data_IF_586459671714
#
_entry.id   IF_586459671714
#
_cell.length_a   1.000
_cell.length_b   1.000
_cell.length_c   1.000
_cell.angle_alpha   90.00
_cell.angle_beta   90.00
_cell.angle_gamma   90.00
#
_symmetry.space_group_name_H-M   'P 1'
#
loop_
_entity.id
_entity.type
_entity.pdbx_description
1 polymer ?
#
# COMPACT_ATOMS: atom_id res chain seq x y z
N UNK A 1 14.14 -3.04 -39.98
CA UNK A 1 12.90 -3.09 -39.99
C UNK A 1 12.75 -3.92 -39.47
N UNK A 2 12.42 -4.57 -38.43
CA UNK A 2 11.89 -5.64 -37.61
C UNK A 2 11.77 -5.50 -36.10
N UNK A 3 10.58 -4.80 -36.05
CA UNK A 3 10.10 -5.22 -34.38
C UNK A 3 8.58 -4.34 -33.90
N UNK A 4 7.76 -5.30 -34.96
CA UNK A 4 6.43 -4.67 -34.75
C UNK A 4 5.51 -6.11 -34.23
N UNK A 5 6.05 -7.65 -34.26
CA UNK A 5 4.50 -8.00 -33.96
C UNK A 5 4.70 -9.16 -32.51
N UNK A 6 5.55 -8.56 -32.01
CA UNK A 6 5.56 -9.44 -30.41
C UNK A 6 4.63 -8.76 -29.37
N UNK A 7 4.05 -7.12 -30.06
CA UNK A 7 2.87 -6.80 -28.96
C UNK A 7 1.73 -7.10 -28.66
N UNK A 8 1.21 -8.06 -29.82
CA UNK A 8 -0.19 -8.17 -30.19
C UNK A 8 -0.79 -9.54 -29.38
N UNK A 9 1.01 -10.43 -28.79
CA UNK A 9 0.10 -11.68 -28.56
C UNK A 9 -0.11 -11.79 -26.93
N UNK A 10 0.00 -10.38 -26.20
CA UNK A 10 0.03 -10.22 -24.68
C UNK A 10 -0.66 -10.03 -24.27
N UNK A 11 -1.96 -9.05 -25.30
CA UNK A 11 -3.45 -8.32 -25.20
C UNK A 11 -4.19 -9.26 -24.70
N UNK A 12 -4.41 -10.78 -25.19
CA UNK A 12 -5.51 -11.46 -24.84
C UNK A 12 -5.60 -12.25 -23.95
N UNK A 13 -4.36 -12.69 -22.92
CA UNK A 13 -4.29 -12.94 -21.67
C UNK A 13 -5.19 -12.42 -20.42
N UNK A 14 -4.83 -10.99 -20.53
CA UNK A 14 -5.48 -10.57 -19.49
C UNK A 14 -7.55 -9.99 -19.44
N UNK A 15 -7.58 -10.26 -19.96
CA UNK A 15 -9.31 -10.22 -20.47
C UNK A 15 -10.36 -11.35 -19.77
N UNK A 16 -9.50 -11.71 -18.75
CA UNK A 16 -10.62 -13.40 -18.10
C UNK A 16 -10.30 -13.18 -16.66
N UNK A 17 -10.62 -12.44 -16.15
CA UNK A 17 -11.02 -12.48 -14.47
C UNK A 17 -11.80 -11.26 -14.43
N UNK A 18 -12.72 -11.76 -15.00
CA UNK A 18 -14.30 -11.09 -14.72
C UNK A 18 -14.65 -12.00 -13.65
N UNK A 19 -14.79 -11.53 -11.87
CA UNK A 19 -15.73 -11.34 -11.19
C UNK A 19 -16.80 -12.23 -11.81
N UNK A 20 -16.56 -13.86 -11.29
CA UNK A 20 -17.94 -14.19 -11.39
C UNK A 20 -17.44 -14.47 -9.56
N UNK A 21 -18.10 -13.83 -8.57
CA UNK A 21 -18.73 -14.36 -7.50
C UNK A 21 -19.83 -15.04 -7.35
N UNK A 22 -19.62 -16.59 -8.04
CA UNK A 22 -20.69 -17.62 -7.64
C UNK A 22 -21.45 -17.87 -6.02
N UNK A 23 -22.73 -17.17 -6.05
CA UNK A 23 -22.87 -17.21 -5.05
C UNK A 23 -23.38 -18.41 -4.85
N UNK A 24 -22.80 -19.43 -3.72
CA UNK A 24 -23.09 -20.72 -3.28
C UNK A 24 -24.46 -20.69 -2.44
N UNK A 25 -25.03 -20.74 -2.36
CA UNK A 25 -26.69 -20.51 -1.58
C UNK A 25 -26.87 -22.32 -1.24
N UNK A 26 -25.69 -23.00 -0.44
CA UNK A 26 -25.56 -23.76 0.21
C UNK A 26 -26.63 -23.70 1.67
N UNK A 27 -27.11 -24.57 1.22
CA UNK A 27 -28.11 -25.06 2.97
C UNK A 27 -27.19 -25.21 4.00
N UNK A 28 -27.62 -25.27 4.98
CA UNK A 28 -27.50 -26.40 6.81
C UNK A 28 -26.33 -26.43 6.57
N UNK A 29 -25.12 -25.81 7.39
CA UNK A 29 -24.25 -26.54 7.79
C UNK A 29 -23.17 -25.43 8.74
N UNK A 30 -23.34 -25.87 10.22
CA UNK A 30 -22.54 -24.50 11.04
C UNK A 30 -20.87 -24.48 10.90
N UNK A 31 -20.65 -23.77 9.90
CA UNK A 31 -19.05 -23.81 9.48
C UNK A 31 -19.10 -22.53 8.75
N UNK A 32 -18.55 -21.08 9.34
CA UNK A 32 -18.54 -19.70 8.84
C UNK A 32 -17.74 -19.84 7.60
N UNK A 33 -18.32 -20.08 6.25
CA UNK A 33 -17.57 -19.30 5.06
C UNK A 33 -17.78 -17.76 5.39
N UNK A 34 -16.95 -16.79 5.88
CA UNK A 34 -17.04 -15.79 5.38
C UNK A 34 -16.70 -15.53 3.97
N UNK A 35 -17.36 -15.44 2.75
CA UNK A 35 -17.26 -14.62 1.35
C UNK A 35 -16.51 -13.46 1.33
N UNK A 36 -15.55 -13.45 1.05
CA UNK A 36 -14.24 -12.53 1.20
C UNK A 36 -14.68 -11.42 0.17
N UNK A 37 -16.08 -10.75 -0.28
CA UNK A 37 -16.24 -9.40 -0.72
C UNK A 37 -14.84 -8.29 -0.41
N UNK A 38 -13.91 -7.96 -1.22
CA UNK A 38 -13.33 -7.24 -1.83
C UNK A 38 -13.08 -6.32 -0.66
N UNK A 39 -12.49 -6.37 0.29
CA UNK A 39 -12.57 -5.16 1.70
C UNK A 39 -10.97 -5.23 1.37
N UNK A 40 -11.15 -3.63 2.15
CA UNK A 40 -9.49 -3.24 1.75
C UNK A 40 -8.66 -4.51 2.84
N UNK A 41 -7.73 -4.73 2.66
CA UNK A 41 -7.15 -6.09 3.52
C UNK A 41 -6.64 -5.30 4.84
N UNK A 42 -6.34 -3.98 4.82
CA UNK A 42 -5.93 -3.23 6.06
C UNK A 42 -6.80 -2.75 6.51
N UNK A 43 -8.46 -2.42 6.45
CA UNK A 43 -9.23 -2.32 6.96
C UNK A 43 -9.18 -3.06 8.86
N UNK A 44 -9.40 -1.84 9.47
CA UNK A 44 -9.23 -2.93 11.22
C UNK A 44 -7.94 -2.78 11.52
N UNK A 45 -6.32 -2.74 10.82
CA UNK A 45 -5.27 -3.24 11.60
C UNK A 45 -4.73 -2.29 12.21
N UNK A 46 -4.78 -0.79 12.28
CA UNK A 46 -4.64 0.05 12.80
C UNK A 46 -5.24 0.34 14.27
N UNK A 47 -4.88 1.35 14.98
CA UNK A 47 -4.33 1.13 16.74
C UNK A 47 -3.98 0.43 17.62
N UNK A 48 -4.90 0.30 18.79
CA UNK A 48 -4.21 -0.14 19.86
C UNK A 48 -3.31 -1.92 19.30
N UNK A 49 -2.40 -2.31 19.63
CA UNK A 49 -1.49 -3.69 19.44
C UNK A 49 -1.06 -3.61 17.68
N UNK A 50 -0.84 -2.54 16.92
CA UNK A 50 -0.13 -2.49 15.79
C UNK A 50 1.19 -2.79 16.06
N UNK A 51 1.70 -3.02 17.06
CA UNK A 51 3.50 -3.59 16.74
C UNK A 51 2.77 -4.96 16.80
N UNK A 52 2.23 -5.45 17.47
CA UNK A 52 2.29 -6.96 17.83
C UNK A 52 1.82 -7.64 16.15
N UNK A 53 1.27 -7.21 15.72
CA UNK A 53 0.07 -6.94 14.11
C UNK A 53 1.31 -6.69 13.49
N UNK A 54 2.75 -5.74 13.47
CA UNK A 54 3.60 -5.95 12.81
C UNK A 54 4.43 -7.02 12.93
N UNK A 55 4.76 -7.36 13.73
CA UNK A 55 5.54 -8.49 14.25
C UNK A 55 4.93 -10.08 13.81
N UNK A 56 3.32 -10.04 13.76
CA UNK A 56 2.77 -11.08 13.04
C UNK A 56 2.76 -11.51 11.90
N UNK A 57 2.87 -10.40 10.83
CA UNK A 57 3.00 -10.00 9.38
C UNK A 57 1.32 -9.37 9.07
N UNK A 58 1.22 -8.29 8.74
CA UNK A 58 0.13 -7.51 7.91
C UNK A 58 -0.34 -7.83 6.57
N UNK A 59 -1.27 -8.10 6.62
CA UNK A 59 -2.26 -8.40 5.15
C UNK A 59 -1.38 -7.22 3.96
N UNK A 60 -0.90 -7.47 2.54
CA UNK A 60 -0.39 -6.66 1.75
C UNK A 60 -1.30 -6.22 0.85
N UNK A 61 -2.03 -4.87 1.04
CA UNK A 61 -2.56 -4.59 -0.51
C UNK A 61 -1.91 -5.05 -1.81
N UNK A 62 -2.96 -5.17 -2.74
CA UNK A 62 -2.19 -5.37 -4.18
C UNK A 62 -1.91 -4.12 -4.69
N UNK A 63 -0.43 -4.38 -5.36
CA UNK A 63 0.09 -3.17 -5.63
C UNK A 63 1.73 -2.67 -4.91
N UNK A 64 1.45 -3.01 -3.73
CA UNK A 64 2.17 -2.85 -2.63
C UNK A 64 3.84 -3.29 -3.22
N UNK A 65 4.95 -1.73 -3.37
CA UNK A 65 6.08 -1.80 -3.90
C UNK A 65 6.92 -1.78 -2.50
N UNK A 66 6.94 -1.62 -1.41
CA UNK A 66 6.98 -1.24 -0.02
C UNK A 66 6.37 -1.03 0.69
N UNK A 67 6.86 -1.88 2.34
CA UNK A 67 6.15 -2.07 3.13
C UNK A 67 7.51 -1.87 4.53
N UNK A 68 6.93 -1.29 5.78
CA UNK A 68 7.92 -1.08 6.54
C UNK A 68 7.12 -0.92 8.19
N UNK A 69 7.79 -1.48 9.07
CA UNK A 69 6.92 -1.19 10.54
C UNK A 69 8.17 -0.54 11.22
N UNK A 70 7.79 0.88 11.81
CA UNK A 70 8.79 1.66 12.42
C UNK A 70 7.97 2.19 14.28
N UNK A 71 9.17 1.73 15.00
CA UNK A 71 8.56 2.48 16.60
C UNK A 71 9.06 3.44 16.98
N UNK A 72 8.44 4.41 17.18
CA UNK A 72 8.67 5.94 18.13
C UNK A 72 8.86 6.69 16.44
N UNK A 73 9.52 7.67 17.17
CA UNK A 73 10.03 8.31 16.24
C UNK A 73 11.27 8.49 15.69
N UNK A 74 11.26 8.72 14.15
CA UNK A 74 12.25 7.91 13.37
C UNK A 74 11.93 8.55 11.59
N UNK A 75 13.65 8.01 11.77
CA UNK A 75 13.58 8.98 10.24
C UNK A 75 14.47 7.48 9.10
N UNK A 76 14.12 7.38 8.13
CA UNK A 76 14.47 5.71 7.20
C UNK A 76 14.95 6.34 5.62
N UNK A 77 15.65 6.24 4.84
CA UNK A 77 15.80 6.08 3.52
C UNK A 77 16.29 4.92 3.11
N UNK A 78 15.34 5.05 1.70
CA UNK A 78 15.08 3.05 0.91
C UNK A 78 15.30 3.69 -0.11
N UNK A 79 16.26 2.77 -1.41
CA UNK A 79 16.50 2.62 -2.67
C UNK A 79 15.02 2.37 -2.88
N UNK A 80 14.49 2.50 -3.70
CA UNK A 80 12.85 2.14 -4.75
C UNK A 80 13.26 1.79 -6.01
N UNK A 81 12.73 0.87 -6.87
CA UNK A 81 12.76 0.76 -8.24
C UNK A 81 10.92 0.65 -7.99
N UNK A 82 11.01 1.63 -8.72
CA UNK A 82 9.14 1.85 -9.05
C UNK A 82 9.09 2.10 -10.70
N UNK A 83 8.09 1.31 -11.49
CA UNK A 83 7.63 1.47 -12.34
C UNK A 83 6.68 2.92 -12.74
N UNK A 84 6.81 3.16 -14.06
CA UNK A 84 5.52 4.52 -14.02
C UNK A 84 4.04 3.93 -13.29
N UNK A 85 3.34 4.93 -12.81
CA UNK A 85 2.72 4.83 -12.24
C UNK A 85 2.44 5.86 -11.04
N UNK A 86 0.71 5.68 -10.77
CA UNK A 86 -0.05 6.26 -9.55
C UNK A 86 0.72 6.00 -8.38
N UNK A 87 1.26 6.40 -6.72
CA UNK A 87 1.19 5.98 -5.76
C UNK A 87 0.70 7.05 -4.73
N UNK A 88 0.10 6.01 -3.65
CA UNK A 88 -0.68 6.00 -2.58
C UNK A 88 0.47 5.87 -1.55
N UNK A 89 0.67 6.64 -0.37
CA UNK A 89 1.37 6.31 1.06
C UNK A 89 -0.22 6.10 1.37
N UNK A 90 -0.57 4.13 2.29
CA UNK A 90 -1.20 4.24 3.57
C UNK A 90 -0.20 3.76 4.48
N UNK A 91 -0.97 4.55 5.50
CA UNK A 91 -0.46 4.60 7.14
C UNK A 91 -1.52 3.92 7.89
N UNK A 92 -1.06 2.92 9.00
CA UNK A 92 -1.93 2.44 10.11
C UNK A 92 -1.11 3.29 11.61
N UNK A 93 -1.58 3.54 11.84
CA UNK A 93 -1.06 4.24 13.60
C UNK A 93 -1.42 4.04 14.50
N UNK A 94 -0.93 4.09 15.85
CA UNK A 94 -1.13 3.81 17.06
C UNK A 94 -0.08 4.86 18.13
N UNK A 95 -0.73 6.08 17.87
CA UNK A 95 -0.31 6.38 18.84
C UNK A 95 0.58 7.61 18.20
N UNK A 96 1.40 7.20 16.90
CA UNK A 96 2.14 7.83 16.24
C UNK A 96 1.20 9.99 15.82
N UNK A 97 1.59 10.69 15.68
CA UNK A 97 1.23 11.85 15.20
C UNK A 97 0.71 12.15 13.61
N UNK A 98 2.35 11.91 12.70
CA UNK A 98 1.85 11.62 11.26
C UNK A 98 3.02 11.11 10.59
N UNK A 99 3.08 10.47 9.51
CA UNK A 99 4.06 10.05 8.80
C UNK A 99 4.57 10.97 7.56
N UNK A 100 5.24 11.33 7.07
CA UNK A 100 5.98 11.99 6.49
C UNK A 100 6.94 11.09 4.99
N UNK A 101 6.48 11.48 3.63
CA UNK A 101 7.03 10.56 2.80
C UNK A 101 7.66 11.34 1.39
N UNK A 102 8.86 11.20 0.98
CA UNK A 102 9.56 11.75 0.10
C UNK A 102 10.07 11.39 -0.82
N UNK A 103 10.04 11.32 -2.40
CA UNK A 103 10.52 10.87 -3.38
C UNK A 103 11.48 11.83 -4.24
N UNK A 104 12.88 11.10 -3.85
CA UNK A 104 14.04 12.15 -4.37
C UNK A 104 14.41 10.83 -5.45
N UNK A 105 14.88 11.33 -6.71
CA UNK A 105 14.98 12.86 -7.71
C UNK A 105 13.59 13.31 -8.60
N UNK A 106 12.31 12.28 -8.23
CA UNK A 106 11.80 12.65 -9.07
C UNK A 106 10.78 13.40 -9.28
N UNK A 107 11.02 15.04 -8.48
CA UNK A 107 10.80 16.61 -9.24
C UNK A 107 11.48 17.05 -8.35
N UNK A 108 12.21 17.72 -8.68
CA UNK A 108 12.67 19.20 -8.04
C UNK A 108 10.88 19.55 -7.81
N UNK A 109 10.39 20.06 -5.99
CA UNK A 109 9.48 20.49 -5.69
C UNK A 109 7.86 19.62 -5.85
N UNK A 110 7.80 18.18 -5.08
CA UNK A 110 6.77 17.78 -4.65
C UNK A 110 6.40 18.31 -3.01
N UNK A 111 5.45 19.10 -2.70
CA UNK A 111 5.48 18.67 -1.02
C UNK A 111 6.14 17.58 -0.55
N UNK A 112 6.25 17.04 0.74
CA UNK A 112 5.97 15.81 0.92
C UNK A 112 4.51 15.15 1.26
N UNK A 113 4.72 14.39 1.05
CA UNK A 113 3.31 12.94 1.48
C UNK A 113 2.93 13.37 3.20
N UNK A 114 2.41 13.96 3.13
CA UNK A 114 1.99 13.72 4.61
C UNK A 114 0.77 12.66 4.80
N UNK A 115 0.74 12.12 5.93
CA UNK A 115 -0.74 10.87 6.09
C UNK A 115 -0.18 11.30 7.97
N UNK A 116 -1.33 11.94 8.16
CA UNK A 116 -1.91 12.48 9.96
C UNK A 116 -2.50 10.84 10.10
N UNK A 117 -1.95 11.12 10.93
CA UNK A 117 -2.20 9.38 12.41
C UNK A 117 -3.65 9.85 12.72
N UNK A 118 -4.25 9.44 12.15
CA UNK A 118 -6.20 9.56 12.95
C UNK A 118 -5.99 8.01 13.63
N UNK A 119 -6.56 8.80 15.10
CA UNK A 119 -6.66 7.64 16.24
C UNK A 119 -7.64 6.69 15.68
N UNK A 120 -7.81 5.20 15.42
CA UNK A 120 -8.46 4.43 14.83
C UNK A 120 -7.99 3.33 13.98
N UNK A 121 -8.83 1.63 13.98
CA UNK A 121 -8.44 1.05 13.44
C UNK A 121 -8.06 1.23 12.04
N UNK A 122 -8.38 1.85 11.05
CA UNK A 122 -8.43 2.27 9.81
C UNK A 122 -7.02 3.23 9.22
N UNK A 123 -7.05 2.46 7.91
CA UNK A 123 -5.48 3.32 7.74
C UNK A 123 -6.28 4.70 7.14
N UNK A 124 -4.86 5.61 7.09
CA UNK A 124 -4.59 6.85 6.21
C UNK A 124 -4.48 6.26 5.03
N UNK A 125 -5.11 7.28 4.14
CA UNK A 125 -4.74 7.23 2.45
C UNK A 125 -4.08 8.55 1.96
N UNK A 126 -2.68 9.09 1.76
CA UNK A 126 -2.51 9.67 1.23
C UNK A 126 -1.65 9.44 -0.44
N UNK A 127 -1.78 10.64 -1.48
CA UNK A 127 -1.28 10.28 -2.77
C UNK A 127 0.39 11.21 -2.64
N UNK A 128 0.99 10.12 -2.90
CA UNK A 128 2.69 10.45 -3.16
C UNK A 128 2.74 11.33 -4.36
N UNK A 129 2.17 10.79 -5.57
CA UNK A 129 2.67 11.20 -6.59
C UNK A 129 2.79 10.34 -8.02
N UNK A 130 2.76 10.54 -8.99
CA UNK A 130 2.53 9.94 -10.71
C UNK A 130 4.08 9.77 -11.23
N UNK A 131 4.22 8.94 -11.40
CA UNK A 131 5.60 8.51 -12.35
C UNK A 131 5.38 8.26 -13.80
N UNK A 132 6.39 9.09 -14.64
CA UNK A 132 6.18 9.13 -16.18
C UNK A 132 6.45 8.01 -16.62
N UNK A 133 7.55 7.86 -15.91
CA UNK A 133 8.38 6.36 -16.48
C UNK A 133 8.95 5.98 -15.35
N UNK A 134 9.63 4.92 -15.47
CA UNK A 134 10.34 3.26 -14.61
C UNK A 134 11.64 3.93 -13.95
N UNK A 135 12.07 4.56 -12.91
CA UNK A 135 12.77 5.22 -11.94
C UNK A 135 13.08 4.04 -10.70
N UNK A 136 14.44 4.33 -10.41
CA UNK A 136 14.97 4.15 -9.65
C UNK A 136 15.26 5.54 -8.50
N UNK A 137 14.31 5.54 -7.75
CA UNK A 137 14.21 6.52 -6.56
C UNK A 137 14.72 6.21 -5.15
N UNK A 138 15.36 7.64 -3.85
CA UNK A 138 15.21 7.39 -2.96
C UNK A 138 13.92 7.76 -2.45
N UNK A 139 13.60 6.71 -1.18
CA UNK A 139 12.64 7.16 -0.70
C UNK A 139 12.85 7.38 0.76
N UNK A 140 12.67 9.00 1.04
CA UNK A 140 12.41 9.35 2.79
C UNK A 140 11.65 9.13 3.60
N UNK A 141 11.52 8.44 5.00
CA UNK A 141 10.38 8.49 5.55
C UNK A 141 11.01 8.98 6.90
N UNK A 142 9.84 10.10 7.58
CA UNK A 142 10.00 10.75 8.65
C UNK A 142 8.61 10.38 9.62
N UNK A 143 8.43 9.88 10.62
CA UNK A 143 7.67 9.46 11.51
C UNK A 143 7.66 10.49 12.65
N UNK A 144 6.87 11.42 13.32
CA UNK A 144 6.91 12.01 14.38
C UNK A 144 5.40 11.72 15.58
N UNK A 145 6.06 11.76 17.04
CA UNK A 145 5.41 10.82 17.78
C UNK A 145 5.51 9.52 18.50
N UNK A 146 5.86 9.38 19.48
CA UNK A 146 6.54 8.08 20.03
C UNK A 146 5.50 6.94 19.62
N UNK A 147 4.42 6.94 18.96
CA UNK A 147 3.84 5.35 18.64
C UNK A 147 4.15 4.26 18.38
N UNK A 148 3.78 3.84 17.36
CA UNK A 148 3.93 2.51 16.10
C UNK A 148 2.95 3.15 14.63
N UNK A 149 3.61 2.69 14.04
CA UNK A 149 3.34 2.74 12.18
C UNK A 149 3.27 1.81 11.62
N UNK A 150 2.43 1.59 10.61
CA UNK A 150 3.13 0.39 9.90
C UNK A 150 2.51 1.40 8.47
N UNK A 151 3.82 1.06 7.81
CA UNK A 151 3.37 2.03 6.32
C UNK A 151 3.36 1.33 4.78
N UNK A 152 2.73 1.58 3.65
CA UNK A 152 2.49 0.89 2.92
C UNK A 152 2.83 1.86 1.41
N UNK A 153 3.79 1.62 0.21
CA UNK A 153 4.00 2.44 -0.32
C UNK A 153 2.84 1.76 -1.85
N UNK A 154 1.74 1.71 -2.40
CA UNK A 154 0.86 1.01 -3.00
C UNK A 154 0.69 1.74 -4.93
N UNK A 155 1.38 1.05 -5.74
CA UNK A 155 1.02 1.57 -6.73
C UNK A 155 -0.40 1.06 -7.46
N UNK A 156 -1.09 1.98 -8.03
CA UNK A 156 -2.40 2.28 -8.06
C UNK A 156 -2.89 1.59 -9.49
#
# INVERSE_FOLDING_TARGET
MARADAARANRRRRRDRSSRCLAAIGVLGAGALLTACGGDPLAGQGGLGLRDRCEAGLPEPAGTVMHACNDGEGRGTFLADLDAGRYDLVALCDGADDVTVVLDPVAPLTDPAVADCVTGPDPTTVEIGTLDEDVVTELSLTQHGDGDVAFFVVRR
#
